data_IF_248645151960
#
_entry.id   IF_248645151960
#
_cell.length_a   1.000
_cell.length_b   1.000
_cell.length_c   1.000
_cell.angle_alpha   90.00
_cell.angle_beta   90.00
_cell.angle_gamma   90.00
#
_symmetry.space_group_name_H-M   'P 1'
#
loop_
_entity.id
_entity.type
_entity.pdbx_description
1 polymer ?
#
# COMPACT_ATOMS: atom_id res chain seq x y z
N UNK A 1 11.12 4.12 -56.26
CA UNK A 1 11.42 4.29 -54.53
C UNK A 1 9.90 3.83 -53.88
N UNK A 2 10.11 3.31 -52.68
CA UNK A 2 9.27 2.28 -51.87
C UNK A 2 8.43 2.88 -50.88
N UNK A 3 7.25 2.68 -51.12
CA UNK A 3 5.85 2.56 -50.39
C UNK A 3 6.01 3.18 -49.05
N UNK A 4 5.11 4.36 -48.40
CA UNK A 4 5.15 4.55 -47.52
C UNK A 4 4.31 4.11 -46.54
N UNK A 5 4.52 3.30 -45.78
CA UNK A 5 3.74 2.45 -44.64
C UNK A 5 3.47 3.23 -43.83
N UNK A 6 1.96 3.41 -43.64
CA UNK A 6 1.80 4.59 -42.42
C UNK A 6 1.36 3.59 -41.61
N UNK A 7 1.97 3.38 -40.25
CA UNK A 7 1.86 2.87 -39.27
C UNK A 7 0.77 3.23 -38.25
N UNK A 8 -0.87 2.54 -38.47
CA UNK A 8 -1.48 2.61 -37.38
C UNK A 8 -1.07 2.59 -35.41
N UNK A 9 -0.58 3.80 -35.32
CA UNK A 9 -0.77 3.76 -33.85
C UNK A 9 -1.56 3.77 -33.12
N UNK A 10 -2.40 1.87 -32.48
CA UNK A 10 -3.34 2.04 -31.73
C UNK A 10 -3.39 3.45 -30.68
N UNK A 11 -4.12 3.71 -30.48
CA UNK A 11 -4.45 4.88 -28.91
C UNK A 11 -5.35 3.96 -28.35
N UNK A 12 -4.49 2.96 -27.18
CA UNK A 12 -5.25 1.83 -26.41
C UNK A 12 -4.92 3.74 -25.17
N UNK A 13 -6.05 4.43 -24.92
CA UNK A 13 -6.10 5.10 -23.82
C UNK A 13 -5.68 4.55 -22.76
N UNK A 14 -5.06 5.55 -21.88
CA UNK A 14 -4.29 4.66 -20.24
C UNK A 14 -5.87 3.97 -19.57
N UNK A 15 -5.90 2.63 -19.70
CA UNK A 15 -7.27 2.26 -18.96
C UNK A 15 -6.24 2.70 -17.29
N UNK A 16 -7.89 3.07 -16.75
CA UNK A 16 -7.59 2.84 -15.24
C UNK A 16 -6.48 2.33 -14.54
N UNK A 17 -5.52 2.98 -14.21
CA UNK A 17 -4.67 2.69 -13.20
C UNK A 17 -5.50 1.73 -12.16
N UNK A 18 -5.94 0.52 -12.18
CA UNK A 18 -6.40 -0.57 -11.44
C UNK A 18 -6.07 0.49 -9.67
N UNK A 19 -4.62 0.29 -9.41
CA UNK A 19 -3.96 0.03 -8.48
C UNK A 19 -5.12 1.93 -7.35
N UNK A 20 -4.86 2.54 -8.40
CA UNK A 20 -5.63 3.97 -8.43
C UNK A 20 -7.01 4.00 -7.48
N UNK A 21 -7.85 2.81 -8.30
CA UNK A 21 -9.23 2.92 -8.29
C UNK A 21 -9.24 2.09 -7.13
N UNK A 22 -8.56 1.20 -6.37
CA UNK A 22 -8.85 0.39 -5.53
C UNK A 22 -8.49 1.38 -4.06
N UNK A 23 -7.36 2.15 -4.48
CA UNK A 23 -6.88 2.99 -3.37
C UNK A 23 -7.88 3.78 -2.92
N UNK A 24 -8.40 4.94 -3.67
CA UNK A 24 -9.55 5.22 -3.56
C UNK A 24 -10.73 5.25 -3.61
N UNK A 25 -11.50 3.57 -3.73
CA UNK A 25 -12.32 2.69 -3.10
C UNK A 25 -12.40 2.61 -1.74
N UNK A 26 -11.27 1.83 -1.39
CA UNK A 26 -10.74 1.39 0.06
C UNK A 26 -10.81 2.53 1.19
N UNK A 27 -10.15 3.88 0.35
CA UNK A 27 -10.03 5.07 1.44
C UNK A 27 -11.49 5.49 1.58
N UNK A 28 -12.28 5.16 0.99
CA UNK A 28 -14.22 5.87 1.06
C UNK A 28 -14.80 4.72 2.49
N UNK A 29 -13.89 3.54 2.49
CA UNK A 29 -14.69 2.48 3.15
C UNK A 29 -14.08 2.87 4.83
N UNK A 30 -12.72 3.30 4.40
CA UNK A 30 -11.68 3.05 5.77
C UNK A 30 -12.16 4.39 6.79
N UNK A 31 -12.72 5.64 5.80
CA UNK A 31 -13.15 6.39 6.51
C UNK A 31 -14.04 6.53 7.96
N UNK A 32 -15.14 5.25 7.89
CA UNK A 32 -16.04 4.81 8.23
C UNK A 32 -15.77 3.84 9.17
N UNK A 33 -15.03 2.89 8.82
CA UNK A 33 -14.59 1.50 9.71
C UNK A 33 -13.34 0.82 9.23
N UNK A 34 -11.90 1.18 9.83
CA UNK A 34 -10.70 0.60 9.75
C UNK A 34 -11.09 -1.02 9.48
N UNK A 35 -10.26 -1.77 8.75
CA UNK A 35 -10.23 -3.02 8.56
C UNK A 35 -8.79 -3.72 8.44
N UNK A 36 -8.56 -4.40 8.10
CA UNK A 36 -6.86 -5.50 8.29
C UNK A 36 -5.77 -4.75 7.04
N UNK A 37 -4.95 -4.10 7.64
CA UNK A 37 -4.36 -3.50 7.09
C UNK A 37 -3.54 -4.05 6.30
N UNK A 38 -2.84 -5.48 6.71
CA UNK A 38 -2.10 -6.09 6.13
C UNK A 38 -2.83 -6.67 5.06
N UNK A 39 -3.94 -7.07 4.69
CA UNK A 39 -4.68 -7.88 3.83
C UNK A 39 -4.68 -6.48 3.04
N UNK A 40 -5.30 -5.10 2.81
CA UNK A 40 -4.94 -4.54 2.16
C UNK A 40 -3.86 -4.35 1.37
N UNK A 41 -2.59 -3.95 1.92
CA UNK A 41 -1.32 -3.99 1.76
C UNK A 41 -1.42 -4.98 0.83
N UNK A 42 -1.38 -6.34 1.09
CA UNK A 42 -1.20 -7.53 -0.03
C UNK A 42 -2.35 -7.22 -1.42
N UNK A 43 -3.14 -6.41 -1.38
CA UNK A 43 -3.95 -6.86 -2.31
C UNK A 43 -3.61 -5.44 -3.17
N UNK A 44 -3.04 -4.51 -2.59
CA UNK A 44 -2.32 -3.43 -3.34
C UNK A 44 -1.24 -3.79 -4.22
N UNK A 45 -0.26 -5.23 -2.94
CA UNK A 45 0.84 -5.79 -3.78
C UNK A 45 0.44 -6.41 -5.32
N UNK A 46 -0.89 -7.38 -5.33
CA UNK A 46 -1.20 -8.65 -6.40
C UNK A 46 -1.30 -7.22 -7.27
N UNK A 47 -2.11 -6.23 -7.37
CA UNK A 47 -2.30 -4.89 -8.27
C UNK A 47 -1.16 -4.43 -9.03
N UNK A 48 -0.57 -4.13 -7.84
CA UNK A 48 0.93 -3.44 -8.61
C UNK A 48 2.38 -4.22 -9.04
N UNK A 49 1.70 -5.91 -9.18
CA UNK A 49 2.33 -6.98 -9.82
C UNK A 49 1.70 -7.38 -11.19
N UNK A 50 0.65 -7.21 -10.89
CA UNK A 50 -0.15 -7.65 -12.31
C UNK A 50 0.25 -6.04 -13.22
N UNK A 51 0.43 -4.84 -13.14
CA UNK A 51 1.10 -3.54 -13.28
C UNK A 51 2.83 -4.49 -14.07
N UNK A 52 3.42 -5.35 -13.28
CA UNK A 52 4.63 -5.24 -13.32
C UNK A 52 5.60 -4.69 -13.03
N UNK A 53 5.34 -3.64 -11.51
CA UNK A 53 5.80 -3.23 -10.87
C UNK A 53 6.41 -4.46 -9.50
N UNK A 54 7.75 -3.91 -9.24
CA UNK A 54 8.38 -5.32 -7.90
C UNK A 54 7.77 -4.21 -6.49
N UNK A 55 6.70 -4.57 -6.35
CA UNK A 55 6.24 -4.35 -4.85
C UNK A 55 6.98 -4.81 -3.06
N UNK A 56 6.64 -4.26 -2.65
CA UNK A 56 6.91 -5.13 -1.10
C UNK A 56 6.50 -4.34 -0.05
N UNK A 57 6.38 -5.46 1.31
CA UNK A 57 5.62 -5.02 2.47
C UNK A 57 6.39 -4.30 3.19
N UNK A 58 6.15 -2.93 3.53
CA UNK A 58 6.86 -2.52 5.02
C UNK A 58 6.14 -1.97 6.02
N UNK A 59 6.35 -2.26 7.52
CA UNK A 59 5.56 -2.32 8.85
C UNK A 59 6.37 -1.15 9.27
N UNK A 60 5.39 -0.21 9.80
CA UNK A 60 5.78 0.64 10.62
C UNK A 60 5.17 -0.32 12.21
N UNK A 61 6.34 -0.08 13.31
CA UNK A 61 6.53 -0.76 14.24
C UNK A 61 7.80 -0.56 14.97
N UNK A 62 7.57 0.24 16.30
CA UNK A 62 8.60 0.90 17.42
C UNK A 62 8.20 0.20 18.77
N UNK A 63 9.52 -0.06 19.70
CA UNK A 63 9.74 -0.20 21.02
C UNK A 63 10.50 0.29 21.03
N UNK A 64 10.28 0.96 22.35
CA UNK A 64 10.82 1.97 23.17
C UNK A 64 10.74 2.11 24.84
N UNK A 65 12.05 1.60 25.27
CA UNK A 65 12.22 1.27 26.96
C UNK A 65 11.30 -0.09 26.65
N UNK A 66 11.18 -1.33 26.35
CA UNK A 66 10.40 -2.57 26.21
C UNK A 66 9.13 -2.15 26.05
N UNK A 67 8.75 -1.33 25.86
CA UNK A 67 7.53 -1.00 25.75
C UNK A 67 6.80 -0.78 24.02
N UNK A 68 6.07 -1.08 23.86
CA UNK A 68 5.14 -1.23 22.16
C UNK A 68 5.17 0.06 22.21
N UNK A 69 5.19 1.04 21.13
CA UNK A 69 4.67 2.22 20.76
C UNK A 69 3.75 2.17 20.08
N UNK A 70 2.31 2.45 20.22
CA UNK A 70 0.89 2.54 19.73
C UNK A 70 1.33 3.64 18.84
N UNK A 71 0.65 3.60 17.48
CA UNK A 71 -0.10 4.84 16.41
C UNK A 71 -1.51 4.45 16.34
N UNK A 72 -1.62 6.00 16.03
CA UNK A 72 -2.73 6.22 15.56
C UNK A 72 -2.45 7.12 14.16
N UNK A 73 -2.97 6.48 13.03
CA UNK A 73 -2.93 7.82 11.83
C UNK A 73 -3.88 9.17 12.31
N UNK A 74 -3.54 10.42 11.47
CA UNK A 74 -4.51 11.52 12.42
C UNK A 74 -5.64 11.59 11.92
N UNK A 75 -5.82 10.72 10.75
CA UNK A 75 -7.12 10.78 10.44
C UNK A 75 -8.82 10.06 11.29
N UNK A 76 -7.99 9.36 12.21
CA UNK A 76 -8.77 8.51 13.32
C UNK A 76 -8.62 8.86 14.15
N UNK A 77 -7.79 10.60 14.40
CA UNK A 77 -8.05 10.70 15.99
C UNK A 77 -9.26 11.10 16.72
N UNK A 78 -9.46 10.61 17.76
CA UNK A 78 -10.83 10.19 18.28
C UNK A 78 -12.08 9.67 18.23
N UNK A 79 -11.49 9.27 17.01
CA UNK A 79 -12.49 7.94 16.13
C UNK A 79 -12.35 6.25 17.05
N UNK A 80 -11.19 5.96 16.77
CA UNK A 80 -10.16 4.88 17.13
C UNK A 80 -9.27 4.32 18.16
N UNK A 81 -8.95 3.38 18.48
CA UNK A 81 -7.87 3.00 19.24
C UNK A 81 -6.54 3.09 18.68
N UNK A 82 -5.68 3.64 19.30
CA UNK A 82 -4.39 3.36 18.60
C UNK A 82 -3.78 1.50 18.31
N UNK A 83 -2.65 1.69 17.44
CA UNK A 83 -2.90 -0.07 16.88
C UNK A 83 -0.89 -0.28 17.09
N UNK A 84 -0.76 -1.28 17.36
CA UNK A 84 0.47 -2.06 17.61
C UNK A 84 1.37 -2.11 16.40
N UNK A 85 1.22 -1.98 15.31
CA UNK A 85 1.51 -1.66 14.00
C UNK A 85 0.81 -1.60 12.37
N UNK A 86 1.47 -0.90 11.52
CA UNK A 86 0.65 -0.51 10.74
C UNK A 86 1.80 -1.47 9.28
N UNK A 87 0.84 -1.95 8.88
CA UNK A 87 1.61 -2.70 7.19
C UNK A 87 1.18 -1.48 6.06
N UNK A 88 1.98 -1.32 4.92
CA UNK A 88 1.89 -0.95 3.68
C UNK A 88 2.57 -1.27 2.79
N UNK A 89 2.15 -0.76 1.61
CA UNK A 89 2.56 -1.72 -0.04
C UNK A 89 3.64 -0.53 0.02
N UNK A 90 4.61 -0.92 -0.40
CA UNK A 90 5.84 0.08 -0.74
C UNK A 90 6.23 -0.58 -2.45
N UNK A 91 6.74 0.28 -3.10
CA UNK A 91 7.97 0.11 -4.49
C UNK A 91 9.29 0.98 -3.85
N UNK A 92 9.75 1.23 -4.05
CA UNK A 92 11.03 1.87 -4.17
C UNK A 92 11.31 3.10 -3.07
N UNK A 93 10.42 4.07 -4.15
CA UNK A 93 10.18 5.17 -3.94
C UNK A 93 8.69 5.81 -3.58
N UNK A 94 7.84 4.85 -3.74
CA UNK A 94 6.43 5.45 -3.10
C UNK A 94 5.94 4.13 -1.99
N UNK A 95 4.99 4.29 -1.22
CA UNK A 95 4.18 3.99 -0.74
C UNK A 95 2.66 4.05 -0.89
N UNK A 96 1.69 2.68 -0.99
CA UNK A 96 0.70 2.96 -1.38
C UNK A 96 -0.29 2.57 -0.25
N UNK A 97 -0.87 3.19 0.37
CA UNK A 97 -1.79 3.19 1.28
C UNK A 97 -3.15 3.53 1.41
N UNK A 98 -4.58 2.24 0.83
CA UNK A 98 -5.94 3.06 1.54
C UNK A 98 -6.18 3.66 2.08
N UNK A 99 -5.55 4.21 3.44
CA UNK A 99 -6.08 4.82 4.39
C UNK A 99 -5.59 6.64 4.01
N UNK A 100 -4.58 6.46 2.97
CA UNK A 100 -4.65 8.36 2.60
C UNK A 100 -5.31 7.69 0.79
N UNK A 101 -5.60 7.20 0.18
CA UNK A 101 -6.57 6.76 -0.89
C UNK A 101 -5.67 7.33 -2.19
N UNK A 102 -4.27 7.41 -2.28
CA UNK A 102 -3.17 7.88 -3.27
C UNK A 102 -2.07 7.75 -2.74
N UNK A 103 -0.91 7.17 -3.91
CA UNK A 103 0.44 6.62 -3.46
C UNK A 103 1.25 7.76 -2.95
N UNK A 104 1.80 7.85 -2.18
CA UNK A 104 3.17 8.94 -1.80
C UNK A 104 4.58 8.64 -1.94
N UNK A 105 5.04 9.62 -1.93
CA UNK A 105 6.73 9.65 -1.76
C UNK A 105 6.57 8.61 -0.44
N UNK A 106 7.76 7.68 -0.51
CA UNK A 106 7.91 6.31 0.77
C UNK A 106 8.27 7.54 2.09
N UNK A 107 9.42 8.29 1.84
CA UNK A 107 10.40 8.91 2.93
C UNK A 107 9.07 10.22 3.69
N UNK A 108 8.16 10.56 3.04
CA UNK A 108 6.78 11.54 3.23
C UNK A 108 6.01 11.01 4.00
N UNK A 109 5.44 9.72 3.96
CA UNK A 109 4.47 8.97 4.18
C UNK A 109 4.04 9.03 5.83
N UNK A 110 5.32 8.21 6.58
CA UNK A 110 4.45 8.08 8.05
C UNK A 110 4.78 9.64 8.57
N UNK A 111 5.32 10.40 8.33
CA UNK A 111 4.89 12.22 8.34
C UNK A 111 3.26 12.60 8.40
N UNK A 112 3.08 12.21 6.64
CA UNK A 112 1.37 12.15 6.37
C UNK A 112 0.46 11.92 7.09
N UNK A 113 0.49 10.39 7.45
CA UNK A 113 -0.04 9.65 7.74
C UNK A 113 -0.39 9.76 9.75
N UNK A 114 0.85 9.78 10.16
CA UNK A 114 0.75 9.99 11.87
C UNK A 114 1.32 11.00 12.21
N UNK A 115 1.83 12.13 11.32
CA UNK A 115 2.51 13.75 12.13
C UNK A 115 3.38 13.58 12.68
N UNK A 116 4.39 12.18 12.37
CA UNK A 116 5.46 12.18 12.76
C UNK A 116 6.50 10.99 11.89
N UNK A 117 7.72 11.00 11.87
CA UNK A 117 8.84 10.74 10.98
C UNK A 117 9.18 9.35 11.93
N UNK A 118 8.49 8.30 11.13
CA UNK A 118 8.87 6.26 12.20
C UNK A 118 9.24 5.90 10.93
N UNK A 119 10.37 4.83 11.35
CA UNK A 119 11.24 4.30 10.50
C UNK A 119 10.35 2.99 10.19
N UNK A 120 10.47 2.66 8.36
CA UNK A 120 9.36 1.52 8.04
C UNK A 120 9.99 0.73 7.93
N UNK A 121 10.03 -0.78 8.49
CA UNK A 121 11.03 -1.73 8.35
C UNK A 121 10.24 -3.14 7.69
N UNK A 122 11.16 -3.50 6.44
CA UNK A 122 10.91 -4.45 5.51
C UNK A 122 9.96 -5.41 5.84
N UNK A 123 8.97 -6.04 6.08
CA UNK A 123 8.21 -7.15 6.48
C UNK A 123 8.36 -8.41 5.16
N UNK A 124 8.41 -7.96 4.04
CA UNK A 124 7.62 -8.83 3.04
C UNK A 124 8.45 -8.67 1.85
N UNK A 125 10.16 -8.81 1.59
CA UNK A 125 10.88 -8.27 0.51
C UNK A 125 9.89 -8.81 -0.75
N UNK A 126 10.29 -7.81 -1.91
CA UNK A 126 9.82 -8.13 -2.70
C UNK A 126 10.15 -9.71 -4.14
N UNK A 127 11.50 -10.21 -3.42
CA UNK A 127 11.37 -11.41 -3.74
C UNK A 127 10.63 -12.70 -3.25
N UNK A 128 9.90 -12.56 -2.04
CA UNK A 128 9.05 -13.21 -1.45
C UNK A 128 8.16 -12.83 -1.69
N UNK A 129 6.72 -11.58 -2.30
CA UNK A 129 6.04 -11.51 -2.85
C UNK A 129 5.24 -12.05 -3.16
N UNK A 130 5.63 -13.46 -4.76
CA UNK A 130 4.96 -14.28 -5.19
C UNK A 130 4.22 -15.17 -4.01
N UNK A 131 4.68 -15.57 -3.26
CA UNK A 131 4.49 -16.71 -2.41
C UNK A 131 3.88 -16.02 -1.52
N UNK A 132 3.95 -14.63 -0.76
CA UNK A 132 3.19 -14.03 0.09
C UNK A 132 1.50 -13.55 -0.55
N UNK A 133 1.56 -13.05 -1.58
CA UNK A 133 0.39 -12.81 -2.33
C UNK A 133 -0.40 -14.09 -2.44
N UNK A 134 -0.22 -15.37 -3.04
CA UNK A 134 -0.55 -16.02 -3.29
C UNK A 134 -1.16 -17.25 -1.74
N UNK A 135 -1.12 -17.36 -0.76
CA UNK A 135 -1.25 -17.15 0.60
C UNK A 135 -2.28 -16.87 1.68
N UNK A 136 -2.43 -15.53 1.13
CA UNK A 136 -3.22 -14.84 2.17
C UNK A 136 -4.65 -14.90 2.01
N UNK A 137 -4.99 -16.35 3.34
CA UNK A 137 -6.46 -16.35 3.75
C UNK A 137 -6.43 -15.76 5.22
N UNK A 138 -7.50 -14.93 4.54
CA UNK A 138 -8.00 -13.80 5.88
C UNK A 138 -9.36 -14.82 6.76
N UNK A 139 -9.36 -15.92 6.55
CA UNK A 139 -10.37 -16.39 7.52
C UNK A 139 -9.55 -17.72 8.01
N UNK A 140 -8.18 -17.49 8.22
CA UNK A 140 -7.12 -18.28 9.37
C UNK A 140 -6.84 -17.47 10.19
N UNK A 141 -7.70 -17.81 11.18
CA UNK A 141 -6.84 -16.71 12.22
C UNK A 141 -6.15 -17.54 12.88
N UNK A 142 -4.68 -16.88 13.03
CA UNK A 142 -3.29 -17.65 13.79
C UNK A 142 -3.30 -16.82 15.02
#
# INVERSE_FOLDING_TARGET
>A
MPESQTEVIGQIGPEPNKTLAFLESEHKKLTQQYSNNRFLANEVAKLLMEDGLAPHIEMVYEVRDDQVVLFLPQIYEGKMSPWHAHFVCCTENQAFDPILGYPINKENYTKELFGQEIEMKVSVPAEDMDKYSGNFDPSVKR
#
